data_IF_195424563435
#
_entry.id   IF_195424563435
#
_cell.length_a   1.000
_cell.length_b   1.000
_cell.length_c   1.000
_cell.angle_alpha   90.00
_cell.angle_beta   90.00
_cell.angle_gamma   90.00
#
_symmetry.space_group_name_H-M   'P 1'
#
loop_
_entity.id
_entity.type
_entity.pdbx_description
1 polymer ?
#
# COMPACT_ATOMS: atom_id res chain seq x y z
N UNK A 1 -13.87 5.14 -15.11
CA UNK A 1 -14.22 4.93 -13.79
C UNK A 1 -12.81 4.54 -13.14
N UNK A 2 -12.48 5.38 -12.25
CA UNK A 2 -10.92 5.34 -11.51
C UNK A 2 -10.82 4.13 -10.52
N UNK A 3 -10.10 3.28 -10.59
CA UNK A 3 -9.87 1.80 -9.88
C UNK A 3 -9.43 1.53 -8.64
N UNK A 4 -9.60 1.01 -8.15
CA UNK A 4 -9.57 0.41 -6.85
C UNK A 4 -8.17 0.83 -6.16
N UNK A 5 -6.43 0.74 -6.97
CA UNK A 5 -5.51 1.10 -6.66
C UNK A 5 -5.34 2.52 -7.10
N UNK A 6 -6.11 3.08 -7.93
CA UNK A 6 -6.14 4.59 -7.85
C UNK A 6 -6.62 5.21 -6.90
N UNK A 7 -7.93 5.16 -6.29
CA UNK A 7 -8.22 5.19 -4.93
C UNK A 7 -7.72 5.40 -3.88
N UNK A 8 -6.73 4.24 -3.90
CA UNK A 8 -6.06 3.66 -2.47
C UNK A 8 -5.04 4.58 -2.56
N UNK A 9 -4.26 5.04 -3.53
CA UNK A 9 -2.97 5.55 -4.02
C UNK A 9 -3.18 7.13 -3.11
N UNK A 10 -4.02 7.65 -4.36
CA UNK A 10 -5.12 9.25 -3.73
C UNK A 10 -5.29 9.30 -2.49
N UNK A 11 -6.10 8.49 -1.65
CA UNK A 11 -6.33 8.44 -0.47
C UNK A 11 -4.69 8.15 0.65
N UNK A 12 -4.15 7.24 -0.11
CA UNK A 12 -2.90 7.68 0.85
C UNK A 12 -2.31 8.75 0.80
N UNK A 13 -2.05 9.28 -0.40
CA UNK A 13 -1.32 10.79 -0.56
C UNK A 13 -2.02 11.74 0.07
N UNK A 14 -3.48 11.87 0.00
CA UNK A 14 -3.92 12.85 1.15
C UNK A 14 -4.15 12.34 2.46
N UNK A 15 -3.85 10.99 2.93
CA UNK A 15 -3.94 11.14 4.78
C UNK A 15 -2.38 11.64 4.90
N UNK A 16 -1.51 10.86 4.30
CA UNK A 16 0.32 11.05 4.31
C UNK A 16 0.14 12.61 4.76
N UNK A 17 -0.35 13.53 3.35
CA UNK A 17 0.24 14.66 3.15
C UNK A 17 -0.60 15.69 4.62
N UNK A 18 -1.86 14.97 5.03
CA UNK A 18 -2.77 15.55 6.53
C UNK A 18 -2.14 15.83 7.29
N UNK A 19 -0.76 14.55 7.51
CA UNK A 19 -0.36 14.26 8.68
C UNK A 19 1.10 13.86 8.91
N UNK A 20 1.28 14.80 7.76
CA UNK A 20 3.32 15.11 6.89
C UNK A 20 3.37 15.19 8.21
N UNK A 21 3.59 16.48 9.49
CA UNK A 21 3.98 16.76 10.49
C UNK A 21 4.82 15.74 11.66
N UNK A 22 3.31 14.46 11.90
CA UNK A 22 3.71 13.48 12.64
C UNK A 22 4.50 12.49 11.76
N UNK A 23 4.49 12.07 10.03
CA UNK A 23 5.39 11.42 9.85
C UNK A 23 6.96 12.11 10.05
N UNK A 24 7.29 12.92 9.65
CA UNK A 24 8.15 13.83 9.66
C UNK A 24 9.06 13.47 10.91
N UNK A 25 8.44 13.46 11.89
CA UNK A 25 8.94 13.23 13.75
C UNK A 25 9.34 11.87 13.85
N UNK A 26 9.01 10.84 13.09
CA UNK A 26 8.72 9.55 13.07
C UNK A 26 9.82 8.96 12.27
N UNK A 27 9.77 8.91 10.80
CA UNK A 27 10.98 8.86 10.04
C UNK A 27 12.13 8.46 10.54
N UNK A 28 13.03 9.20 10.94
CA UNK A 28 14.02 8.46 11.73
C UNK A 28 14.21 7.22 12.72
N UNK A 29 12.97 6.63 13.17
CA UNK A 29 12.71 5.75 13.74
C UNK A 29 11.74 5.21 13.54
N UNK A 30 12.09 3.69 12.81
CA UNK A 30 11.26 2.67 12.04
C UNK A 30 9.60 2.35 12.73
N UNK A 31 10.46 2.12 14.02
CA UNK A 31 9.45 1.09 14.86
C UNK A 31 8.22 2.38 15.22
N UNK A 32 8.58 3.67 15.20
CA UNK A 32 6.86 4.27 15.68
C UNK A 32 6.74 4.97 14.08
N UNK A 33 7.79 4.74 13.42
CA UNK A 33 7.26 5.30 11.64
C UNK A 33 5.80 4.00 11.33
N UNK A 34 6.25 2.88 11.91
CA UNK A 34 5.57 1.54 11.11
C UNK A 34 4.23 1.47 12.08
N UNK A 35 4.56 2.48 13.44
CA UNK A 35 3.25 1.99 13.86
C UNK A 35 2.32 3.54 13.88
N UNK A 36 2.76 3.92 12.91
CA UNK A 36 2.06 5.24 12.83
C UNK A 36 1.34 4.55 11.04
N UNK A 37 2.22 4.34 10.86
CA UNK A 37 1.23 3.60 9.15
C UNK A 37 0.20 2.69 9.55
N UNK A 38 0.63 1.55 10.32
CA UNK A 38 0.03 0.67 10.43
C UNK A 38 -0.79 0.34 11.91
N UNK A 39 0.15 -0.06 12.94
CA UNK A 39 -0.25 -0.87 14.57
C UNK A 39 -0.64 0.42 15.30
N UNK A 40 -1.38 1.12 14.86
CA UNK A 40 -1.84 2.13 16.06
C UNK A 40 -3.77 2.32 15.71
N UNK A 41 -4.34 2.29 16.32
CA UNK A 41 -6.06 2.84 16.30
C UNK A 41 -6.46 3.96 15.71
N UNK A 42 -5.02 4.67 15.12
CA UNK A 42 -4.93 5.91 14.64
C UNK A 42 -4.04 5.88 13.58
N UNK A 43 -3.97 4.59 13.26
CA UNK A 43 -2.81 4.46 11.90
C UNK A 43 -3.01 5.38 10.50
N UNK A 44 -2.58 5.86 9.83
CA UNK A 44 -2.80 6.06 8.30
C UNK A 44 -3.92 5.15 7.49
N UNK A 45 -3.34 3.49 7.89
CA UNK A 45 -4.18 3.02 7.25
C UNK A 45 -5.85 2.58 8.19
N UNK A 46 -5.77 2.76 8.98
CA UNK A 46 -7.13 3.02 9.73
C UNK A 46 -8.08 4.40 9.16
N UNK A 47 -7.54 5.30 8.64
CA UNK A 47 -7.69 6.69 8.00
C UNK A 47 -8.13 6.26 6.43
N UNK A 48 -7.60 5.68 5.73
CA UNK A 48 -7.14 5.07 4.73
C UNK A 48 -9.11 4.12 4.32
N UNK A 49 -8.89 2.89 5.38
CA UNK A 49 -10.10 1.86 5.29
C UNK A 49 -11.13 2.69 5.76
N UNK A 50 -11.40 3.45 6.37
CA UNK A 50 -12.77 4.41 6.88
C UNK A 50 -13.18 5.28 5.71
N UNK A 51 -12.10 6.14 5.01
CA UNK A 51 -12.27 6.60 3.49
C UNK A 51 -13.28 5.85 2.10
N UNK A 52 -12.24 4.68 2.44
CA UNK A 52 -12.96 3.73 0.70
C UNK A 52 -13.95 3.09 1.42
N UNK A 53 -14.73 2.99 2.98
CA UNK A 53 -15.83 2.37 3.53
C UNK A 53 -15.26 0.89 3.53
N UNK A 54 -14.20 0.78 4.11
CA UNK A 54 -13.70 -0.50 4.58
C UNK A 54 -13.56 -0.69 6.27
N UNK A 55 -13.47 -1.90 6.77
CA UNK A 55 -12.76 -2.27 7.62
C UNK A 55 -11.15 -2.57 7.62
N UNK A 56 -9.97 -2.83 8.51
CA UNK A 56 -8.84 -2.19 9.22
C UNK A 56 -8.64 -3.78 9.81
N UNK A 57 -7.95 -4.36 9.65
CA UNK A 57 -7.28 -5.49 10.74
C UNK A 57 -5.73 -4.96 10.69
N UNK A 58 -5.57 -3.91 11.39
CA UNK A 58 -3.85 -3.48 11.29
C UNK A 58 -2.78 -3.27 12.17
N UNK A 59 -3.12 -5.31 12.08
CA UNK A 59 -1.86 -6.07 12.90
C UNK A 59 -1.83 -7.20 11.91
N UNK A 60 -0.45 -8.16 12.08
CA UNK A 60 -0.02 -8.91 11.29
C UNK A 60 -1.07 -10.30 11.25
N UNK A 61 -1.93 -10.13 10.25
CA UNK A 61 -2.53 -11.31 9.85
C UNK A 61 -2.44 -12.61 9.04
N UNK A 62 -1.81 -13.58 10.01
CA UNK A 62 -0.93 -14.69 9.15
C UNK A 62 -0.16 -14.04 8.37
N UNK A 63 1.13 -13.29 8.92
CA UNK A 63 2.37 -12.54 8.04
C UNK A 63 1.96 -11.78 7.29
N UNK A 64 0.58 -10.81 7.07
CA UNK A 64 0.60 -9.73 5.76
C UNK A 64 0.40 -8.70 7.19
N UNK A 65 1.05 -7.64 6.73
CA UNK A 65 1.49 -6.62 8.03
C UNK A 65 -0.24 -5.92 8.37
N UNK A 66 -0.87 -5.85 7.30
CA UNK A 66 -2.39 -5.43 7.42
C UNK A 66 -3.03 -6.00 6.57
N UNK A 67 -4.69 -6.32 6.88
CA UNK A 67 -5.42 -6.50 5.76
C UNK A 67 -6.82 -5.94 5.48
N UNK A 68 -7.64 -5.66 4.56
CA UNK A 68 -8.84 -4.69 4.64
C UNK A 68 -9.92 -5.65 4.07
N UNK A 69 -11.10 -5.24 5.07
CA UNK A 69 -12.35 -6.53 4.72
C UNK A 69 -13.93 -6.06 4.52
N UNK A 70 -15.21 -6.50 4.46
CA UNK A 70 -15.98 -6.07 4.90
C UNK A 70 -17.03 -6.79 6.11
N UNK A 71 -17.49 -6.07 6.31
CA UNK A 71 -18.43 -6.58 7.48
C UNK A 71 -18.89 -7.96 7.56
N UNK A 72 -19.59 -8.52 6.10
CA UNK A 72 -19.47 -9.34 5.47
C UNK A 72 -18.61 -10.60 5.27
N UNK A 73 -17.35 -10.29 5.26
CA UNK A 73 -16.40 -11.35 5.34
C UNK A 73 -16.04 -12.19 6.41
N UNK A 74 -16.54 -11.41 7.50
CA UNK A 74 -16.29 -12.21 8.95
C UNK A 74 -17.11 -13.43 9.13
N UNK A 75 -16.33 -14.21 10.00
CA UNK A 75 -17.50 -15.21 10.08
C UNK A 75 -18.09 -15.00 11.15
N UNK A 76 -19.52 -14.91 11.58
CA UNK A 76 -20.60 -14.40 12.52
C UNK A 76 -20.13 -14.98 13.69
N UNK A 77 -20.31 -16.16 14.35
CA UNK A 77 -19.69 -16.99 14.77
C UNK A 77 -18.45 -16.62 16.04
N UNK A 78 -17.61 -15.79 15.04
CA UNK A 78 -16.32 -15.73 16.07
C UNK A 78 -15.81 -14.01 15.84
N UNK A 79 -16.71 -12.82 15.73
CA UNK A 79 -16.68 -11.75 15.41
C UNK A 79 -15.19 -11.09 15.73
N UNK A 80 -15.08 -11.40 16.93
CA UNK A 80 -13.59 -10.86 17.64
C UNK A 80 -12.32 -11.80 17.30
N UNK A 81 -12.59 -12.73 16.63
CA UNK A 81 -10.92 -13.95 16.24
C UNK A 81 -10.84 -13.46 14.90
N UNK A 82 -11.47 -12.34 14.38
CA UNK A 82 -11.12 -11.91 12.74
C UNK A 82 -11.16 -12.60 12.05
N UNK A 83 -11.54 -14.14 12.05
CA UNK A 83 -11.39 -15.07 10.97
C UNK A 83 -12.41 -14.72 9.72
N UNK A 84 -11.89 -14.50 8.94
CA UNK A 84 -12.22 -13.91 7.24
C UNK A 84 -12.39 -14.93 6.31
N UNK A 85 -13.42 -15.17 5.57
CA UNK A 85 -13.72 -15.96 4.12
C UNK A 85 -13.40 -15.12 2.92
N UNK A 86 -13.15 -13.75 2.86
CA UNK A 86 -12.13 -13.58 1.50
C UNK A 86 -11.67 -11.97 2.32
N UNK A 87 -10.93 -11.35 1.44
CA UNK A 87 -10.01 -10.38 1.50
C UNK A 87 -10.08 -9.34 0.65
N UNK A 88 -10.15 -7.76 0.81
CA UNK A 88 -10.57 -6.83 -0.58
C UNK A 88 -9.18 -6.13 -0.31
N UNK A 89 -8.25 -5.85 0.45
CA UNK A 89 -7.13 -5.56 0.30
C UNK A 89 -5.61 -5.80 1.37
N UNK A 90 -4.69 -6.43 1.01
CA UNK A 90 -3.67 -6.78 1.58
C UNK A 90 -2.54 -6.26 1.24
N UNK A 91 -1.86 -5.46 2.25
CA UNK A 91 -1.20 -4.25 2.47
C UNK A 91 0.23 -5.38 3.28
N UNK A 92 1.21 -5.26 2.54
CA UNK A 92 2.88 -5.04 3.12
C UNK A 92 3.70 -3.72 3.50
N UNK A 93 4.34 -3.42 3.95
CA UNK A 93 5.50 -2.10 4.54
C UNK A 93 6.86 -2.35 4.87
N UNK A 94 7.31 -2.63 3.88
CA UNK A 94 8.95 -2.71 4.31
C UNK A 94 9.95 -1.15 4.57
N UNK A 95 10.53 -0.77 5.65
CA UNK A 95 11.22 -0.33 5.84
C UNK A 95 12.59 -0.51 5.13
N UNK A 96 12.89 -1.48 4.93
CA UNK A 96 14.18 -1.53 4.67
C UNK A 96 14.25 -2.18 2.82
N UNK A 97 14.90 -0.91 2.08
CA UNK A 97 14.13 -1.23 0.91
C UNK A 97 15.39 -2.05 0.11
N UNK A 98 16.66 -2.23 0.34
CA UNK A 98 17.87 -2.66 0.00
C UNK A 98 17.54 -4.66 0.52
N UNK A 99 16.22 -4.93 1.24
CA UNK A 99 17.01 -6.76 1.51
C UNK A 99 15.38 -7.29 1.95
N UNK A 100 14.32 -7.19 1.19
CA UNK A 100 13.13 -7.82 1.13
C UNK A 100 11.78 -7.74 0.57
N UNK A 101 12.13 -6.53 -0.08
CA UNK A 101 10.87 -6.41 -1.24
C UNK A 101 10.09 -7.80 -2.05
N UNK A 102 11.34 -8.53 -2.82
CA UNK A 102 10.86 -9.74 -3.72
C UNK A 102 10.04 -10.80 -2.55
N UNK A 103 10.29 -10.58 -1.18
CA UNK A 103 9.37 -11.50 -0.27
C UNK A 103 8.38 -11.29 -0.37
N UNK A 104 8.01 -9.81 0.19
CA UNK A 104 6.60 -9.04 0.70
C UNK A 104 6.14 -9.33 -0.55
N UNK A 105 6.42 -9.37 -1.88
CA UNK A 105 5.59 -9.44 -3.25
C UNK A 105 5.36 -11.10 -3.32
N UNK A 106 6.62 -11.73 -3.12
CA UNK A 106 5.67 -13.46 -3.12
C UNK A 106 4.78 -13.35 -2.01
N UNK A 107 4.92 -13.21 -1.43
CA UNK A 107 3.72 -13.46 0.34
C UNK A 107 2.55 -12.73 -0.83
N UNK A 108 2.47 -11.44 -1.10
CA UNK A 108 1.11 -10.95 -1.90
C UNK A 108 0.67 -11.61 -2.28
N UNK A 109 1.37 -12.21 -3.71
CA UNK A 109 0.95 -13.32 -4.91
C UNK A 109 0.01 -14.00 -4.50
N UNK A 110 0.33 -14.92 -3.24
CA UNK A 110 0.09 -15.98 -2.37
C UNK A 110 -2.05 -15.65 -2.24
N UNK A 111 -1.88 -14.12 -1.90
CA UNK A 111 -2.97 -14.00 -1.27
C UNK A 111 -4.36 -13.99 -2.17
N UNK A 112 -5.44 -14.09 -2.28
CA UNK A 112 -6.64 -14.25 -2.59
C UNK A 112 -7.18 -12.95 -2.03
N UNK A 113 -7.23 -11.60 -3.51
CA UNK A 113 -8.58 -10.07 -2.85
C UNK A 113 -7.99 -9.55 -4.00
N UNK A 114 -8.73 -8.15 -3.94
CA UNK A 114 -9.01 -7.52 -4.94
C UNK A 114 -7.66 -6.73 -5.29
N UNK A 115 -7.53 -5.83 -3.82
CA UNK A 115 -5.83 -5.41 -4.57
C UNK A 115 -5.06 -5.84 -3.13
N UNK A 116 -3.54 -5.88 -3.95
CA UNK A 116 -2.24 -6.28 -3.00
C UNK A 116 -1.69 -4.52 -3.46
N UNK A 117 -1.25 -4.02 -2.17
CA UNK A 117 -0.52 -3.06 -1.83
C UNK A 117 1.21 -3.18 -0.76
N UNK A 118 1.99 -2.81 -1.35
CA UNK A 118 3.21 -2.98 -1.24
C UNK A 118 3.69 -1.57 -1.36
N UNK A 119 3.77 -0.83 0.59
CA UNK A 119 4.58 0.32 0.60
C UNK A 119 6.09 0.49 0.99
N UNK A 120 7.06 0.95 0.55
CA UNK A 120 8.66 0.88 0.54
C UNK A 120 9.03 2.59 0.16
N UNK A 121 10.44 2.62 0.21
CA UNK A 121 10.81 3.95 0.87
C UNK A 121 12.45 3.82 -0.27
N UNK A 122 12.66 3.87 -1.16
CA UNK A 122 13.89 3.95 -2.66
C UNK A 122 14.83 5.00 -1.65
N UNK A 123 16.24 4.67 -1.81
CA UNK A 123 17.36 5.58 -1.81
C UNK A 123 16.94 6.68 -2.48
N UNK A 124 16.94 6.41 -3.64
CA UNK A 124 16.62 7.35 -5.15
C UNK A 124 16.23 6.84 -5.93
N UNK A 125 15.51 7.60 -7.39
CA UNK A 125 15.09 6.85 -8.47
C UNK A 125 15.63 5.61 -9.39
N UNK A 126 17.32 5.68 -9.60
CA UNK A 126 18.07 4.76 -10.18
C UNK A 126 17.53 3.25 -9.29
N UNK A 127 17.36 3.16 -7.66
CA UNK A 127 17.22 2.03 -6.60
C UNK A 127 15.60 1.77 -7.03
N UNK A 128 14.78 2.69 -7.07
CA UNK A 128 13.21 2.36 -7.80
C UNK A 128 13.31 1.62 -9.08
N UNK A 129 13.50 2.18 -10.34
CA UNK A 129 13.44 1.63 -11.41
C UNK A 129 14.32 0.45 -11.54
N UNK A 130 15.29 0.21 -11.01
CA UNK A 130 16.13 -1.26 -10.79
C UNK A 130 15.11 -2.30 -10.06
N UNK A 131 14.79 -1.60 -9.05
CA UNK A 131 13.64 -2.56 -8.20
C UNK A 131 12.13 -2.94 -9.36
N UNK A 132 11.71 -1.77 -9.50
CA UNK A 132 10.58 -2.10 -10.17
C UNK A 132 11.40 -3.33 -11.47
N UNK A 133 12.43 -2.92 -12.09
CA UNK A 133 12.51 -4.54 -13.21
C UNK A 133 12.69 -5.51 -12.82
N UNK A 134 13.24 -5.44 -11.70
CA UNK A 134 13.18 -7.07 -10.58
C UNK A 134 11.88 -7.40 -10.38
N UNK A 135 10.87 -6.97 -9.09
CA UNK A 135 9.81 -7.18 -9.12
C UNK A 135 8.74 -7.99 -10.21
N UNK A 136 9.00 -6.98 -11.47
CA UNK A 136 7.63 -7.17 -12.61
C UNK A 136 8.68 -8.67 -13.03
N UNK A 137 9.88 -9.00 -13.22
CA UNK A 137 10.27 -10.47 -13.79
C UNK A 137 9.94 -11.19 -12.61
N UNK A 138 9.38 -10.95 -11.40
CA UNK A 138 9.13 -12.17 -10.39
C UNK A 138 7.62 -12.07 -10.36
N UNK A 139 6.28 -11.21 -11.02
CA UNK A 139 5.28 -11.25 -10.90
C UNK A 139 4.70 -11.52 -12.04
N UNK A 140 5.73 -11.15 -13.24
CA UNK A 140 5.37 -11.76 -14.71
C UNK A 140 5.55 -13.20 -14.69
N UNK A 141 5.98 -14.04 -13.53
CA UNK A 141 6.44 -15.77 -13.87
C UNK A 141 4.83 -16.29 -12.53
N UNK A 142 4.20 -15.11 -12.19
CA UNK A 142 2.69 -15.65 -11.75
C UNK A 142 1.80 -16.22 -12.38
N UNK A 143 0.77 -17.18 -11.68
CA UNK A 143 0.07 -17.91 -12.51
C UNK A 143 -1.42 -16.87 -12.45
N UNK A 144 -1.01 -15.91 -11.58
CA UNK A 144 -2.00 -14.66 -11.49
C UNK A 144 -1.73 -13.20 -12.15
N UNK A 145 -0.57 -13.44 -12.72
CA UNK A 145 0.11 -12.31 -13.58
C UNK A 145 -1.26 -11.46 -14.64
N UNK A 146 -1.87 -12.36 -15.18
CA UNK A 146 -2.60 -11.77 -16.63
C UNK A 146 -3.57 -10.95 -15.99
N UNK A 147 -4.31 -11.49 -14.82
CA UNK A 147 -5.44 -10.68 -13.92
C UNK A 147 -5.11 -9.87 -13.16
N UNK A 148 -3.90 -9.90 -12.97
CA UNK A 148 -3.25 -8.65 -11.93
C UNK A 148 -3.09 -7.40 -12.75
N UNK A 149 -2.75 -7.38 -14.27
CA UNK A 149 -2.27 -6.59 -14.95
C UNK A 149 -3.67 -6.06 -15.94
N UNK A 150 -4.57 -6.69 -16.17
CA UNK A 150 -6.31 -6.30 -16.50
C UNK A 150 -6.98 -5.61 -15.26
N UNK A 151 -6.72 -5.94 -14.37
CA UNK A 151 -7.37 -5.45 -13.34
C UNK A 151 -6.72 -4.26 -12.64
N UNK A 152 -5.47 -4.36 -12.67
CA UNK A 152 -4.74 -2.82 -12.09
C UNK A 152 -4.71 -3.39 -10.32
N UNK A 153 -5.07 -4.47 -10.37
CA UNK A 153 -4.74 -5.40 -8.96
C UNK A 153 -3.22 -5.52 -8.09
N UNK A 154 -2.21 -4.58 -8.22
CA UNK A 154 -1.21 -4.98 -7.75
C UNK A 154 -0.66 -3.82 -8.04
N UNK A 155 -0.82 -2.87 -6.87
CA UNK A 155 -0.15 -1.72 -6.31
C UNK A 155 1.52 -1.34 -5.56
N UNK A 156 2.50 -0.46 -6.01
CA UNK A 156 3.28 -0.48 -4.90
C UNK A 156 2.94 1.30 -5.21
N UNK A 157 3.37 1.80 -3.39
CA UNK A 157 3.86 2.80 -3.21
C UNK A 157 4.90 3.50 -2.84
N UNK A 158 5.74 4.75 -3.13
CA UNK A 158 7.29 4.13 -3.30
C UNK A 158 7.07 6.07 -2.08
N UNK A 159 7.46 6.04 -1.67
CA UNK A 159 8.05 7.12 -0.49
C UNK A 159 9.61 7.46 -0.53
N UNK A 160 9.25 8.83 -1.22
CA UNK A 160 11.03 9.19 -1.09
C UNK A 160 11.16 10.32 0.40
N UNK A 161 12.46 10.87 0.69
CA UNK A 161 13.10 11.18 1.87
C UNK A 161 12.35 13.26 1.33
N UNK A 162 12.09 13.76 0.25
CA UNK A 162 10.93 14.42 -0.02
C UNK A 162 9.76 13.97 0.40
N UNK A 163 8.69 13.90 1.37
CA UNK A 163 7.25 13.26 2.09
C UNK A 163 6.19 13.43 1.47
N UNK A 164 6.35 14.67 0.00
CA UNK A 164 5.29 15.16 -0.69
C UNK A 164 5.32 14.48 -1.95
N UNK A 165 6.97 13.82 -2.38
CA UNK A 165 6.81 12.95 -3.29
C UNK A 165 6.34 11.55 -3.40
N UNK A 166 4.97 11.09 -3.12
CA UNK A 166 4.99 9.50 -3.43
C UNK A 166 4.99 9.40 -4.24
N UNK A 167 5.01 7.85 -4.86
CA UNK A 167 4.76 7.70 -6.30
C UNK A 167 3.73 6.05 -6.36
N UNK A 168 2.89 6.27 -6.79
CA UNK A 168 1.98 5.19 -7.10
C UNK A 168 2.31 4.57 -8.58
N UNK A 169 2.43 2.87 -8.47
CA UNK A 169 2.88 2.22 -9.48
C UNK A 169 2.04 0.81 -9.67
N UNK A 170 1.16 0.71 -11.01
CA UNK A 170 0.58 -0.53 -11.10
C UNK A 170 0.91 -1.21 -12.41
N UNK A 171 0.93 -2.54 -11.70
CA UNK A 171 1.73 -3.75 -12.46
C UNK A 171 0.49 -4.04 -13.54
N UNK A 172 1.32 -3.31 -14.65
CA UNK A 172 1.01 -3.90 -16.10
C UNK A 172 1.86 -5.79 -16.48
N UNK A 173 1.52 -6.18 -17.88
CA UNK A 173 2.08 -7.28 -18.38
C UNK A 173 2.99 -6.61 -19.20
N UNK A 174 3.17 -5.30 -19.58
CA UNK A 174 4.33 -4.70 -20.31
C UNK A 174 5.16 -3.74 -19.22
N UNK A 175 5.19 -3.64 -18.32
CA UNK A 175 5.78 -3.20 -17.17
C UNK A 175 5.32 -2.39 -15.86
N UNK A 176 5.81 -1.71 -15.37
CA UNK A 176 5.01 -0.58 -14.06
C UNK A 176 4.60 1.00 -14.69
N UNK A 177 3.36 1.05 -14.48
CA UNK A 177 2.64 2.03 -15.12
C UNK A 177 2.67 3.29 -13.66
N UNK A 178 2.86 4.18 -14.03
CA UNK A 178 3.30 5.12 -12.85
C UNK A 178 1.90 5.76 -13.03
N UNK A 179 0.80 5.80 -11.68
CA UNK A 179 -0.37 6.57 -11.37
C UNK A 179 0.38 8.19 -11.68
N UNK A 180 -0.60 9.05 -12.29
CA UNK A 180 -0.24 10.63 -12.76
C UNK A 180 -0.27 11.04 -11.44
N UNK A 181 0.57 11.61 -10.59
CA UNK A 181 0.55 12.70 -9.99
C UNK A 181 -0.61 13.74 -10.17
N UNK A 182 -1.68 14.00 -9.14
CA UNK A 182 -2.77 15.12 -9.73
C UNK A 182 -1.97 16.19 -9.08
N UNK A 183 -1.54 16.83 -9.82
CA UNK A 183 -0.69 18.51 -9.18
C UNK A 183 -1.54 19.43 -8.35
N UNK A 184 -2.90 19.40 -8.49
CA UNK A 184 -3.99 20.11 -8.09
C UNK A 184 -3.94 19.85 -6.27
N UNK A 185 -4.03 18.62 -5.74
CA UNK A 185 -3.51 18.39 -4.44
C UNK A 185 -2.52 19.11 -3.69
N UNK A 186 -1.40 19.63 -4.46
CA UNK A 186 -0.46 20.01 -3.62
C UNK A 186 -0.38 21.62 -3.71
N UNK A 187 -1.58 22.15 -3.92
CA UNK A 187 -1.29 23.88 -3.79
C UNK A 187 -1.87 24.42 -3.05
N UNK A 188 -2.94 23.28 -2.33
CA UNK A 188 -3.52 24.22 -1.14
C UNK A 188 -2.73 24.27 0.83
N UNK A 189 -1.08 24.43 0.07
CA UNK A 189 -0.57 24.74 1.15
C UNK A 189 0.79 26.17 1.44
N UNK A 190 -0.22 27.13 0.35
CA UNK A 190 0.10 28.15 0.42
C UNK A 190 -0.66 29.33 0.33
N UNK A 191 -1.66 30.24 1.21
CA UNK A 191 -2.35 30.85 0.92
C UNK A 191 -2.84 31.84 2.79
N UNK A 192 -2.20 32.83 2.90
CA UNK A 192 -2.00 34.05 4.13
C UNK A 192 -1.12 33.56 5.22
#
# INVERSE_FOLDING_TARGET
>A
MEGLAEKFYFTWCDKVNSRQKELENTWGNSKAYTKTIIHSDSSILMDIAEALGFKCYNADYYYIDAIFFKPEDLVPEYPQAYYLTDLRIAFEHENNFTSGLFQEVCHLLQVNCDLKVLVTYPPNEAYEMSELGYLHKIVSKSRKESELSENNSFLIIMGHDELAKWKGWIYKSTGWEQIANNPSQFAKGETL
#
